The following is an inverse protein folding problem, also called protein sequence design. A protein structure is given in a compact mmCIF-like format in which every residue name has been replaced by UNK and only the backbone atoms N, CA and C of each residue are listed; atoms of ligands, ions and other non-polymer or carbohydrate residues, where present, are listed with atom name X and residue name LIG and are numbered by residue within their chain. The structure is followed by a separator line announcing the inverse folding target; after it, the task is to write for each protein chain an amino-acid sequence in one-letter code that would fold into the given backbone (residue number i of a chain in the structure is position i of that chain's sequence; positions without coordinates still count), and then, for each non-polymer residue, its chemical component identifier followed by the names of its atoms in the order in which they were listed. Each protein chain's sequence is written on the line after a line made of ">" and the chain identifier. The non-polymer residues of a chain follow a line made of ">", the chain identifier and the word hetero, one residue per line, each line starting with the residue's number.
data_IF_369002244281
#
_entry.id   IF_369002244281
#
_cell.length_a   1.000
_cell.length_b   1.000
_cell.length_c   1.000
_cell.angle_alpha   90.00
_cell.angle_beta   90.00
_cell.angle_gamma   90.00
#
_symmetry.space_group_name_H-M   'P 1'
#
loop_
_entity.id
_entity.type
_entity.pdbx_description
1 polymer ?
#
# COMPACT_ATOMS: atom_id res chain seq x y z
N UNK A 1 7.85 36.96 30.15
CA UNK A 1 8.02 35.17 30.00
C UNK A 1 7.07 34.78 28.90
N UNK A 2 6.41 35.89 28.01
CA UNK A 2 6.18 34.91 26.87
C UNK A 2 6.37 34.68 25.62
N UNK A 3 7.48 35.37 25.62
CA UNK A 3 8.54 34.86 24.69
C UNK A 3 9.49 33.40 24.43
N UNK A 4 9.69 32.68 25.61
CA UNK A 4 10.00 31.57 26.09
C UNK A 4 8.78 30.51 25.87
N UNK A 5 8.07 30.62 26.10
CA UNK A 5 6.68 29.66 25.32
C UNK A 5 6.09 30.07 24.55
N UNK A 6 6.80 30.45 23.34
CA UNK A 6 6.71 30.70 21.78
C UNK A 6 7.26 29.57 21.11
N UNK A 7 9.04 29.76 21.75
CA UNK A 7 9.89 28.74 21.41
C UNK A 7 9.70 27.55 21.60
N UNK A 8 9.61 26.89 22.81
CA UNK A 8 9.26 25.55 22.89
C UNK A 8 8.20 25.32 22.44
N UNK A 9 6.98 25.58 22.39
CA UNK A 9 6.03 25.13 21.20
C UNK A 9 6.48 25.08 19.62
N UNK A 10 7.10 26.05 19.35
CA UNK A 10 8.08 25.75 17.91
C UNK A 10 9.12 24.38 17.61
N UNK A 11 9.97 24.23 18.63
CA UNK A 11 10.42 23.20 18.83
C UNK A 11 9.71 22.00 18.85
N UNK A 12 8.45 21.86 19.84
CA UNK A 12 7.58 20.71 19.81
C UNK A 12 7.36 20.42 18.48
N UNK A 13 6.95 21.04 17.64
CA UNK A 13 5.95 20.93 16.37
C UNK A 13 7.21 20.86 15.29
N UNK A 14 8.56 21.04 15.32
CA UNK A 14 9.64 20.55 14.62
C UNK A 14 9.76 19.09 15.01
N UNK A 15 10.09 18.67 16.08
CA UNK A 15 10.62 17.59 16.47
C UNK A 15 9.16 16.55 15.81
N UNK A 16 8.22 16.77 15.77
CA UNK A 16 7.06 15.40 15.64
C UNK A 16 7.17 15.57 14.31
N UNK A 17 7.28 16.64 13.18
CA UNK A 17 7.42 16.31 11.97
C UNK A 17 9.14 15.73 11.76
N UNK A 18 9.76 15.85 12.26
CA UNK A 18 11.22 14.96 11.89
C UNK A 18 10.71 13.06 12.44
N UNK A 19 10.52 13.10 12.97
CA UNK A 19 9.71 11.65 14.00
C UNK A 19 9.32 10.86 12.65
N UNK A 20 8.29 11.44 12.42
CA UNK A 20 7.48 11.12 10.72
C UNK A 20 8.40 10.57 9.66
N UNK A 21 9.64 11.76 9.52
CA UNK A 21 9.92 11.48 8.46
C UNK A 21 10.96 9.96 8.41
N UNK A 22 11.63 9.62 9.73
CA UNK A 22 12.70 8.82 10.37
C UNK A 22 11.71 7.01 10.30
N UNK A 23 10.34 7.00 10.60
CA UNK A 23 9.65 5.50 10.52
C UNK A 23 9.48 5.25 9.59
N UNK A 24 9.87 5.86 7.61
CA UNK A 24 10.34 5.18 6.81
C UNK A 24 11.59 4.15 6.83
N UNK A 25 12.57 3.90 7.61
CA UNK A 25 14.43 3.93 7.09
C UNK A 25 14.06 2.42 8.37
N UNK A 26 13.41 1.48 7.50
CA UNK A 26 13.38 -0.07 7.98
C UNK A 26 13.86 -0.96 6.82
N UNK A 27 14.81 -0.90 6.42
CA UNK A 27 15.09 -1.70 4.60
C UNK A 27 16.04 -0.93 4.01
N UNK A 28 17.24 -1.28 3.50
CA UNK A 28 17.67 -1.14 2.57
C UNK A 28 17.70 -0.18 1.45
N UNK A 29 18.72 0.92 1.01
CA UNK A 29 18.60 2.07 0.80
C UNK A 29 18.25 1.88 -0.80
N UNK A 30 17.37 2.42 -1.65
CA UNK A 30 16.95 2.56 -2.75
C UNK A 30 16.21 3.75 -2.97
N UNK A 31 16.97 4.60 -3.60
CA UNK A 31 16.23 6.26 -3.73
C UNK A 31 15.93 6.02 -4.96
N UNK A 32 15.54 4.73 -5.45
CA UNK A 32 15.42 4.64 -7.26
C UNK A 32 13.78 5.04 -7.18
N UNK A 33 13.39 5.10 -9.01
CA UNK A 33 11.54 5.65 -8.94
C UNK A 33 10.73 4.66 -8.18
N UNK A 34 11.01 3.41 -8.12
CA UNK A 34 10.42 1.83 -7.71
C UNK A 34 10.33 2.13 -6.53
N UNK A 35 11.19 2.63 -5.27
CA UNK A 35 11.29 2.76 -4.33
C UNK A 35 10.19 4.03 -3.62
N UNK A 36 10.55 5.11 -4.56
CA UNK A 36 9.44 6.02 -4.44
C UNK A 36 8.01 5.87 -4.89
N UNK A 37 7.39 4.96 -5.88
CA UNK A 37 6.15 4.02 -6.00
C UNK A 37 5.80 3.78 -4.31
N UNK A 38 6.86 2.98 -4.41
CA UNK A 38 6.18 2.17 -2.81
C UNK A 38 5.93 3.07 -1.80
N UNK A 39 6.70 3.90 -1.59
CA UNK A 39 6.46 5.11 -0.79
C UNK A 39 5.29 5.95 -0.51
N UNK A 40 4.92 6.65 -2.06
CA UNK A 40 4.17 6.87 -1.84
C UNK A 40 2.92 5.94 -1.96
N UNK A 41 3.00 4.71 -2.49
CA UNK A 41 1.58 4.02 -2.08
C UNK A 41 1.27 3.54 -0.77
N UNK A 42 2.36 3.45 0.44
CA UNK A 42 2.02 2.79 1.71
C UNK A 42 1.77 4.20 2.38
N UNK A 43 2.02 5.51 1.79
CA UNK A 43 1.40 6.76 2.64
C UNK A 43 0.12 6.72 2.30
N UNK A 44 -0.52 6.31 1.06
CA UNK A 44 -2.05 6.62 0.54
C UNK A 44 -2.66 5.54 1.13
N UNK A 45 -2.00 4.74 1.70
CA UNK A 45 -2.62 3.51 2.57
C UNK A 45 -3.06 3.70 4.19
N UNK A 46 -1.82 4.35 4.61
CA UNK A 46 -2.33 4.88 5.90
C UNK A 46 -2.67 6.39 5.67
N UNK A 47 -2.56 7.15 4.59
CA UNK A 47 -3.88 7.95 4.71
C UNK A 47 -5.15 7.94 4.67
N UNK A 48 -5.95 6.39 3.97
CA UNK A 48 -7.04 6.13 4.17
C UNK A 48 -7.52 5.55 5.78
N UNK A 49 -6.37 4.71 5.64
CA UNK A 49 -6.13 3.82 7.98
C UNK A 49 -7.09 4.98 8.49
N UNK A 50 -6.27 6.24 8.70
CA UNK A 50 -6.15 7.35 9.50
C UNK A 50 -7.71 8.08 9.49
N UNK A 51 -7.76 8.44 8.34
CA UNK A 51 -9.56 9.12 7.91
C UNK A 51 -10.55 7.48 8.71
N UNK A 52 -9.75 6.24 8.91
CA UNK A 52 -10.77 5.55 9.39
C UNK A 52 -10.19 5.08 10.72
N UNK A 53 -9.57 5.84 11.28
CA UNK A 53 -9.34 5.65 12.58
C UNK A 53 -8.22 4.64 13.17
N UNK A 54 -7.44 4.08 12.34
CA UNK A 54 -7.01 2.48 12.38
C UNK A 54 -5.85 3.04 12.31
N UNK A 55 -4.72 2.43 13.14
CA UNK A 55 -3.39 2.43 13.39
C UNK A 55 -2.42 2.21 11.91
N UNK A 56 -1.75 3.23 11.76
CA UNK A 56 -0.57 3.25 10.07
C UNK A 56 -0.01 1.39 10.46
N UNK A 57 -0.07 1.18 9.30
CA UNK A 57 1.17 -0.28 8.74
C UNK A 57 2.32 0.27 8.38
N UNK A 58 3.38 -0.33 8.81
CA UNK A 58 4.48 -0.29 8.03
C UNK A 58 4.62 -1.29 6.76
N UNK A 59 5.41 -0.80 6.05
CA UNK A 59 5.74 -2.19 4.71
C UNK A 59 6.45 -3.57 5.16
N UNK A 60 5.12 -3.90 5.26
CA UNK A 60 5.84 -6.09 6.19
C UNK A 60 7.02 -6.65 5.40
N UNK A 61 7.71 -6.61 5.70
CA UNK A 61 8.58 -7.55 5.15
C UNK A 61 8.51 -9.14 3.97
N UNK A 62 7.63 -10.17 5.06
CA UNK A 62 7.03 -10.97 4.34
C UNK A 62 5.86 -10.89 3.25
N UNK A 63 5.17 -9.61 3.74
CA UNK A 63 4.03 -9.69 3.07
C UNK A 63 4.67 -8.50 1.54
N UNK A 64 5.51 -7.86 1.82
CA UNK A 64 6.38 -7.10 0.81
C UNK A 64 7.41 -8.34 -0.23
N UNK A 65 7.90 -9.26 0.40
CA UNK A 65 9.02 -10.33 -0.76
C UNK A 65 7.14 -10.97 -1.39
N UNK A 66 6.20 -11.23 -0.93
CA UNK A 66 5.29 -11.97 -2.18
C UNK A 66 4.92 -11.27 -2.60
N UNK A 67 4.62 -9.56 -2.62
CA UNK A 67 4.31 -8.53 -3.58
C UNK A 67 5.20 -8.68 -4.91
N UNK A 68 6.97 -8.58 -4.05
CA UNK A 68 7.64 -8.56 -5.18
C UNK A 68 7.56 -9.85 -6.04
N UNK A 69 7.73 -11.09 -5.24
CA UNK A 69 7.73 -12.34 -6.21
C UNK A 69 6.52 -12.32 -7.30
N UNK A 70 5.22 -12.22 -6.91
CA UNK A 70 4.22 -12.31 -7.85
C UNK A 70 4.54 -11.03 -9.08
N UNK A 71 4.99 -10.15 -8.73
CA UNK A 71 5.32 -8.67 -9.96
C UNK A 71 6.50 -9.52 -10.26
N UNK A 72 7.27 -9.97 -10.11
CA UNK A 72 8.56 -10.56 -11.12
C UNK A 72 8.32 -12.07 -11.86
N UNK A 73 6.44 -12.51 -11.38
CA UNK A 73 6.71 -14.07 -12.29
C UNK A 73 5.54 -13.10 -13.10
N UNK A 74 5.05 -11.89 -12.48
CA UNK A 74 3.57 -11.65 -13.83
C UNK A 74 4.11 -11.02 -15.04
N UNK A 75 3.04 -11.73 -16.43
CA UNK A 75 3.59 -10.81 -17.52
C UNK A 75 2.68 -10.00 -17.87
N UNK A 76 3.30 -8.44 -17.08
CA UNK A 76 2.77 -7.90 -17.34
C UNK A 76 1.76 -6.81 -18.25
N UNK A 77 1.88 -7.05 -19.58
CA UNK A 77 1.47 -7.11 -20.84
C UNK A 77 0.58 -7.88 -21.09
N UNK A 78 0.11 -9.47 -20.76
CA UNK A 78 -0.63 -10.29 -20.42
C UNK A 78 -1.40 -10.52 -19.74
N UNK A 79 -1.28 -10.45 -18.63
CA UNK A 79 -2.01 -11.20 -17.41
C UNK A 79 -2.63 -10.17 -16.47
N UNK A 80 -2.56 -8.93 -16.93
CA UNK A 80 -3.64 -8.05 -16.27
C UNK A 80 -4.78 -7.85 -17.49
N UNK A 81 -5.64 -8.83 -16.98
CA UNK A 81 -6.81 -9.04 -17.30
C UNK A 81 -8.35 -8.51 -17.11
N UNK A 82 -7.94 -7.74 -15.29
CA UNK A 82 -9.33 -7.42 -14.83
C UNK A 82 -9.07 -6.02 -15.21
N UNK A 83 -10.23 -4.90 -15.38
CA UNK A 83 -10.78 -3.53 -15.41
C UNK A 83 -11.49 -3.35 -14.85
N UNK A 84 -10.88 -1.99 -13.95
CA UNK A 84 -11.98 -1.68 -13.66
C UNK A 84 -11.91 0.63 -14.34
N UNK A 85 -12.56 0.80 -14.71
CA UNK A 85 -12.51 2.16 -15.63
C UNK A 85 -11.43 2.40 -16.88
N UNK A 86 -10.11 2.80 -16.67
CA UNK A 86 -9.16 2.52 -17.81
C UNK A 86 -8.03 1.44 -16.90
N UNK A 87 -8.26 1.45 -15.71
CA UNK A 87 -7.11 0.51 -14.86
C UNK A 87 -7.37 -1.27 -15.21
N UNK A 88 -5.82 -1.22 -15.95
CA UNK A 88 -5.86 -2.64 -15.61
C UNK A 88 -5.17 -3.77 -14.62
N UNK A 89 -5.73 -4.59 -14.13
CA UNK A 89 -5.42 -5.31 -12.98
C UNK A 89 -5.29 -6.57 -12.78
N UNK A 90 -4.75 -7.05 -11.71
CA UNK A 90 -4.86 -8.99 -11.69
C UNK A 90 -4.82 -8.90 -10.37
N UNK A 91 -5.50 -10.20 -9.61
CA UNK A 91 -5.29 -10.32 -8.57
C UNK A 91 -5.59 -11.98 -8.12
N UNK A 92 -4.91 -12.21 -6.58
CA UNK A 92 -4.59 -13.79 -6.63
C UNK A 92 -5.05 -13.61 -4.75
N UNK A 93 -5.92 -14.41 -3.91
CA UNK A 93 -6.63 -14.53 -2.93
C UNK A 93 -6.37 -16.09 -2.51
N UNK A 94 -5.53 -15.92 -1.12
CA UNK A 94 -4.88 -17.24 -0.93
C UNK A 94 -6.02 -17.11 0.45
N UNK A 95 -6.69 -17.93 0.82
CA UNK A 95 -7.42 -18.45 1.84
C UNK A 95 -6.48 -19.13 3.01
N UNK A 96 -6.69 -19.14 4.46
CA UNK A 96 -6.13 -19.70 5.53
C UNK A 96 -6.98 -20.33 6.31
N UNK A 97 -6.95 -20.65 7.37
CA UNK A 97 -7.68 -20.61 8.60
C UNK A 97 -7.99 -19.63 9.40
N UNK A 98 -6.68 -18.55 10.04
CA UNK A 98 -6.74 -18.31 10.79
C UNK A 98 -6.53 -16.12 9.60
N UNK A 99 -6.55 -16.42 9.02
CA UNK A 99 -5.94 -15.17 7.57
C UNK A 99 -6.46 -15.36 6.55
N UNK A 100 -6.44 -14.33 5.48
CA UNK A 100 -6.57 -14.37 4.27
C UNK A 100 -5.59 -13.21 3.83
N UNK A 101 -5.42 -13.95 2.48
CA UNK A 101 -3.92 -12.82 1.99
C UNK A 101 -4.40 -12.70 0.54
N UNK A 102 -4.27 -11.56 0.09
CA UNK A 102 -4.98 -10.84 -1.23
C UNK A 102 -3.53 -9.87 -1.76
N UNK A 103 -3.25 -10.50 -3.12
CA UNK A 103 -2.23 -9.91 -3.89
C UNK A 103 -3.11 -9.21 -5.26
N UNK A 104 -2.77 -7.87 -4.90
CA UNK A 104 -2.88 -7.33 -6.37
C UNK A 104 -1.75 -6.87 -7.11
N UNK A 105 -2.13 -6.50 -8.54
CA UNK A 105 -1.03 -6.07 -9.22
C UNK A 105 -1.76 -5.03 -10.51
N UNK A 106 -1.46 -3.84 -10.20
CA UNK A 106 -2.25 -2.73 -11.44
C UNK A 106 -0.80 -2.08 -12.09
N UNK A 107 -1.12 -1.48 -13.25
CA UNK A 107 -0.26 -0.27 -13.64
C UNK A 107 -0.95 0.88 -12.82
N UNK A 108 0.45 1.57 -12.13
CA UNK A 108 0.13 2.82 -11.07
C UNK A 108 0.26 4.24 -11.93
N UNK A 109 -0.51 4.78 -12.33
CA UNK A 109 0.07 6.41 -12.64
C UNK A 109 -0.65 7.08 -11.26
N UNK A 110 0.16 7.59 -10.94
CA UNK A 110 0.28 8.62 -9.74
C UNK A 110 -0.80 9.94 -9.87
N UNK A 111 -1.11 10.35 -10.82
CA UNK A 111 -2.09 11.60 -11.13
C UNK A 111 -3.26 10.94 -11.18
N UNK A 112 -3.58 9.53 -11.39
CA UNK A 112 -4.84 9.35 -12.06
C UNK A 112 -5.41 7.98 -11.18
N UNK A 113 -4.22 7.32 -10.60
CA UNK A 113 -4.71 6.37 -9.75
C UNK A 113 -4.60 6.44 -8.15
N UNK A 114 -6.15 6.45 -7.81
CA UNK A 114 -6.72 6.63 -6.09
C UNK A 114 -6.41 5.19 -5.41
N UNK A 115 -6.11 4.95 -4.20
CA UNK A 115 -6.25 4.29 -3.35
C UNK A 115 -7.72 3.53 -3.58
N UNK A 116 -8.69 4.22 -3.55
CA UNK A 116 -9.92 3.94 -3.31
C UNK A 116 -10.52 3.30 -4.70
N UNK A 117 -9.93 3.12 -5.99
CA UNK A 117 -9.79 2.61 -7.23
C UNK A 117 -8.91 1.53 -6.97
N UNK A 118 -8.03 1.17 -6.75
CA UNK A 118 -7.51 0.13 -6.48
C UNK A 118 -7.99 -0.68 -5.05
N UNK A 119 -8.70 -0.32 -4.25
CA UNK A 119 -9.46 -1.15 -3.21
C UNK A 119 -10.44 -1.68 -4.18
N UNK A 120 -11.14 -1.05 -4.65
CA UNK A 120 -12.47 -0.81 -5.57
C UNK A 120 -12.01 -2.11 -7.02
N UNK A 121 -11.56 -2.23 -7.40
CA UNK A 121 -10.64 -3.51 -7.99
C UNK A 121 -10.48 -4.85 -7.47
N UNK A 122 -10.45 -4.95 -5.80
CA UNK A 122 -10.41 -6.06 -4.70
C UNK A 122 -12.10 -6.70 -4.78
N UNK A 123 -13.18 -5.44 -4.62
CA UNK A 123 -14.32 -5.54 -4.65
C UNK A 123 -15.59 -6.08 -5.50
N UNK A 124 -15.02 -5.43 -6.39
CA UNK A 124 -16.18 -5.72 -7.71
C UNK A 124 -16.07 -7.26 -7.88
N UNK A 125 -14.78 -7.78 -8.41
CA UNK A 125 -14.39 -8.81 -8.47
C UNK A 125 -13.93 -10.51 -7.54
N UNK A 126 -14.19 -9.74 -6.19
CA UNK A 126 -13.97 -10.83 -5.59
C UNK A 126 -15.41 -11.29 -4.81
N UNK A 127 -16.08 -12.53 -5.35
CA UNK A 127 -17.14 -13.08 -4.80
C UNK A 127 -16.77 -13.38 -3.32
N UNK A 128 -15.54 -13.48 -2.86
CA UNK A 128 -15.40 -13.52 -1.28
C UNK A 128 -15.37 -11.91 -0.48
N UNK A 129 -16.66 -11.41 -0.73
CA UNK A 129 -17.59 -10.11 0.37
C UNK A 129 -17.52 -10.41 1.80
N UNK A 130 -17.02 -12.15 1.64
CA UNK A 130 -16.63 -11.79 3.49
C UNK A 130 -15.28 -11.79 4.41
N UNK A 131 -14.44 -11.42 3.15
CA UNK A 131 -13.12 -11.19 3.99
C UNK A 131 -13.22 -9.87 4.36
N UNK A 132 -13.53 -8.44 4.17
CA UNK A 132 -13.27 -7.46 4.85
C UNK A 132 -12.23 -6.59 3.68
N UNK A 133 -11.82 -7.11 2.75
CA UNK A 133 -10.54 -6.94 2.20
C UNK A 133 -10.43 -5.02 1.74
N UNK A 134 -12.01 -4.60 1.35
CA UNK A 134 -12.57 -3.73 1.12
C UNK A 134 -11.80 -2.04 2.07
N UNK A 135 -12.22 -2.74 3.08
CA UNK A 135 -11.11 -1.66 4.24
C UNK A 135 -10.30 -1.92 5.16
N UNK A 136 -9.12 -0.80 4.20
CA UNK A 136 -7.95 -0.87 4.97
C UNK A 136 -7.98 -1.04 6.19
N UNK A 137 -8.85 -0.13 7.03
CA UNK A 137 -8.84 -0.16 8.56
C UNK A 137 -8.78 -2.23 9.07
N UNK A 138 -9.22 -3.07 8.30
CA UNK A 138 -9.17 -4.38 8.77
C UNK A 138 -7.72 -5.30 8.30
N UNK A 139 -6.97 -4.26 7.51
CA UNK A 139 -6.08 -4.70 7.17
C UNK A 139 -4.91 -5.12 8.38
N UNK A 140 -4.24 -6.29 8.47
CA UNK A 140 -3.28 -6.91 9.95
C UNK A 140 -2.00 -6.71 9.34
N UNK A 141 -1.57 -6.77 7.91
CA UNK A 141 -0.45 -6.86 7.57
C UNK A 141 -0.63 -5.90 5.60
N UNK A 142 0.71 -5.38 5.61
CA UNK A 142 0.49 -4.63 3.96
C UNK A 142 1.79 -4.84 3.70
N UNK A 143 2.31 -5.47 2.39
CA UNK A 143 3.30 -5.40 1.59
C UNK A 143 3.16 -4.85 0.36
N UNK A 144 4.07 -3.89 -0.29
CA UNK A 144 3.86 -3.13 -1.73
C UNK A 144 5.83 -3.55 -2.15
N UNK A 145 5.18 -3.34 -3.13
CA UNK A 145 6.70 -3.65 -4.01
C UNK A 145 5.87 -2.62 -5.46
N UNK A 146 7.00 -2.18 -6.13
CA UNK A 146 7.08 -1.67 -7.86
C UNK A 146 8.04 -2.22 -8.68
N UNK A 147 7.81 -2.38 -9.89
CA UNK A 147 8.57 -2.07 -10.57
C UNK A 147 8.34 -1.32 -11.99
N UNK A 148 9.49 -1.22 -12.79
CA UNK A 148 9.55 -0.20 -13.92
C UNK A 148 9.27 -1.53 -14.98
N UNK A 149 8.91 -1.47 -15.93
CA UNK A 149 8.66 -2.28 -16.97
C UNK A 149 7.68 -1.11 -18.52
N UNK A 150 8.53 -1.38 -19.78
CA UNK A 150 8.38 -0.57 -20.67
C UNK A 150 8.00 0.92 -20.41
N UNK A 151 8.28 1.67 -19.64
CA UNK A 151 8.16 3.41 -19.13
C UNK A 151 6.79 3.39 -18.40
N UNK A 152 6.05 1.98 -17.95
CA UNK A 152 5.36 2.08 -17.29
C UNK A 152 5.38 1.84 -15.44
N UNK A 153 5.14 2.19 -14.61
CA UNK A 153 5.25 1.75 -13.60
C UNK A 153 4.17 1.17 -13.01
N UNK A 154 4.44 -0.03 -12.31
CA UNK A 154 3.41 -0.96 -11.86
C UNK A 154 3.48 -1.28 -10.31
N UNK A 155 2.60 -1.63 -9.66
CA UNK A 155 3.17 -2.05 -8.27
C UNK A 155 2.03 -3.35 -7.91
N UNK A 156 2.63 -3.89 -6.57
CA UNK A 156 1.94 -4.81 -5.91
C UNK A 156 1.77 -5.00 -4.83
N UNK A 157 0.26 -5.20 -4.23
CA UNK A 157 -0.21 -5.03 -3.30
C UNK A 157 -0.44 -5.92 -2.52
N UNK A 158 0.35 -6.60 -1.50
CA UNK A 158 0.12 -8.02 -1.02
C UNK A 158 -0.36 -7.39 0.65
N UNK A 159 -1.76 -7.89 0.98
CA UNK A 159 -2.39 -7.63 1.94
C UNK A 159 -2.87 -8.99 3.02
N UNK A 160 -3.33 -8.84 4.08
CA UNK A 160 -3.35 -9.51 4.91
C UNK A 160 -5.17 -9.21 5.61
N UNK A 161 -6.04 -9.97 6.13
CA UNK A 161 -6.96 -9.78 6.90
C UNK A 161 -7.24 -11.14 7.92
N UNK A 162 -7.96 -10.53 9.11
CA UNK A 162 -8.69 -12.16 9.54
C UNK A 162 -9.80 -12.44 8.96
N UNK A 163 -9.34 -14.06 8.79
CA UNK A 163 -10.77 -14.98 8.67
C UNK A 163 -11.91 -14.68 10.00
N UNK A 164 -13.22 -14.13 9.63
CA UNK A 164 -13.99 -14.01 10.54
C UNK A 164 -14.50 -15.27 10.44
#
# INVERSE_FOLDING_TARGET
>A
MTKLRKLTALLLAGALTLLLLTACSGGGGSSGPEAQAEAKVMRAINNDRANSRAAPLSNDPDMQRIAKKKLDQANLDADLNGSIGRYKFYHDVKYDKETSTLTLIAQYDYHNTKLEDLIGCITENNKASNLNFNHSSNWTKVGVAATIYNGKTYIAITLQVKTT
#
